data_IF_085688448390
#
_entry.id   IF_085688448390
#
_cell.length_a   1.000
_cell.length_b   1.000
_cell.length_c   1.000
_cell.angle_alpha   90.00
_cell.angle_beta   90.00
_cell.angle_gamma   90.00
#
_symmetry.space_group_name_H-M   'P 1'
#
loop_
_entity.id
_entity.type
_entity.pdbx_description
1 polymer ?
#
# COMPACT_ATOMS: atom_id res chain seq x y z
N UNK A 1 -0.83 9.49 -8.15
CA UNK A 1 -1.63 8.42 -7.47
C UNK A 1 -2.43 8.49 -6.10
N UNK A 2 -2.87 8.85 -6.00
CA UNK A 2 -3.66 9.17 -4.82
C UNK A 2 -4.95 8.29 -4.92
N UNK A 3 -5.80 8.09 -5.99
CA UNK A 3 -6.46 6.93 -5.99
C UNK A 3 -6.06 5.66 -6.30
N UNK A 4 -4.79 5.12 -5.70
CA UNK A 4 -3.72 4.06 -5.80
C UNK A 4 -4.85 2.68 -4.65
N UNK A 5 -5.77 1.78 -5.18
CA UNK A 5 -5.36 0.65 -4.92
C UNK A 5 -4.88 -0.55 -5.33
N UNK A 6 -4.81 -1.44 -4.18
CA UNK A 6 -4.23 -3.11 -4.80
C UNK A 6 -5.32 -3.55 -5.55
N UNK A 7 -5.51 -4.66 -6.52
CA UNK A 7 -6.29 -4.97 -7.72
C UNK A 7 -5.40 -6.08 -7.66
N UNK A 8 -5.95 -7.92 -7.20
CA UNK A 8 -5.40 -8.75 -7.00
C UNK A 8 -4.24 -8.53 -7.01
N UNK A 9 -3.29 -7.69 -5.71
CA UNK A 9 -2.16 -7.46 -4.82
C UNK A 9 -0.98 -6.45 -5.68
N UNK A 10 -2.09 -5.72 -7.08
CA UNK A 10 -1.31 -5.06 -7.80
C UNK A 10 -1.43 -3.91 -7.55
N UNK A 11 -0.39 -2.70 -7.50
CA UNK A 11 -0.86 -1.41 -7.50
C UNK A 11 -1.98 -0.73 -8.40
N UNK A 12 -3.16 -0.44 -8.40
CA UNK A 12 -3.70 -0.30 -9.75
C UNK A 12 -4.32 1.37 -9.81
N UNK A 13 -3.99 2.18 -10.43
CA UNK A 13 -4.86 3.59 -10.42
C UNK A 13 -6.57 3.83 -10.38
N UNK A 14 -7.12 3.45 -9.41
CA UNK A 14 -8.52 3.12 -9.84
C UNK A 14 -9.68 4.30 -10.59
N UNK A 15 -9.12 5.34 -10.50
CA UNK A 15 -9.44 6.47 -10.94
C UNK A 15 -9.47 6.47 -12.66
N UNK A 16 -8.61 5.51 -13.08
CA UNK A 16 -8.50 5.26 -14.57
C UNK A 16 -8.68 3.60 -15.00
N UNK A 17 -9.83 2.93 -14.03
CA UNK A 17 -10.26 2.02 -13.93
C UNK A 17 -11.55 1.73 -14.17
N UNK A 18 -12.09 0.96 -14.93
CA UNK A 18 -13.79 0.90 -15.10
C UNK A 18 -13.89 0.34 -13.54
N UNK A 19 -15.25 0.55 -13.18
CA UNK A 19 -16.16 -0.80 -12.38
C UNK A 19 -16.28 -1.81 -12.40
N UNK A 20 -16.65 -2.10 -13.69
CA UNK A 20 -16.85 -3.52 -14.10
C UNK A 20 -15.94 -4.03 -14.46
N UNK A 21 -14.43 -3.54 -14.95
CA UNK A 21 -12.98 -4.03 -15.05
C UNK A 21 -12.66 -5.05 -13.40
N UNK A 22 -13.08 -3.99 -12.45
CA UNK A 22 -13.02 -5.06 -11.18
C UNK A 22 -13.82 -6.28 -10.80
N UNK A 23 -15.13 -6.13 -11.39
CA UNK A 23 -15.77 -6.91 -10.97
C UNK A 23 -15.23 -8.51 -10.85
N UNK A 24 -15.58 -9.38 -9.98
CA UNK A 24 -15.04 -11.03 -9.27
C UNK A 24 -13.92 -10.28 -9.28
N UNK A 25 -12.74 -9.30 -8.90
CA UNK A 25 -11.97 -9.30 -8.37
C UNK A 25 -11.24 -8.90 -7.14
N UNK A 26 -10.32 -9.11 -6.60
CA UNK A 26 -10.06 -8.47 -4.82
C UNK A 26 -9.06 -7.26 -5.38
N UNK A 27 -10.21 -6.48 -4.17
CA UNK A 27 -9.66 -5.43 -4.47
C UNK A 27 -9.16 -4.33 -3.20
N UNK A 28 -8.28 -4.29 -2.52
CA UNK A 28 -8.05 -3.79 -1.08
C UNK A 28 -7.61 -2.21 -1.31
N UNK A 29 -8.08 -1.64 -0.33
CA UNK A 29 -7.98 -0.23 -0.24
C UNK A 29 -7.45 0.31 1.45
N UNK A 30 -6.63 1.20 1.41
CA UNK A 30 -5.88 1.86 2.62
C UNK A 30 -6.58 1.47 3.93
N UNK A 31 -7.87 0.99 3.95
CA UNK A 31 -8.68 0.48 5.06
C UNK A 31 -8.52 -1.01 5.44
N UNK A 32 -8.31 -1.97 4.25
CA UNK A 32 -8.09 -3.00 4.14
C UNK A 32 -6.27 -3.47 4.69
N UNK A 33 -5.46 -2.48 4.76
CA UNK A 33 -4.41 -2.59 4.99
C UNK A 33 -4.19 -2.44 6.70
N UNK A 34 -5.47 -2.02 7.23
CA UNK A 34 -5.21 -1.84 8.55
C UNK A 34 -5.84 -3.18 9.41
N UNK A 35 -4.69 -3.66 10.13
CA UNK A 35 -5.20 -4.77 10.64
C UNK A 35 -5.85 -4.81 11.78
N UNK A 36 -6.54 -5.91 12.39
CA UNK A 36 -7.73 -5.84 13.97
C UNK A 36 -7.05 -4.89 14.95
N UNK A 37 -5.37 -5.17 15.02
CA UNK A 37 -4.83 -5.31 16.22
C UNK A 37 -4.38 -3.23 16.11
N UNK A 38 -4.69 -2.90 15.12
CA UNK A 38 -4.02 -0.99 15.04
C UNK A 38 -3.28 -1.16 13.88
N UNK A 39 -2.34 0.08 14.01
CA UNK A 39 -1.88 0.67 12.71
C UNK A 39 -0.87 -0.28 12.47
N UNK A 40 -0.79 -0.98 11.31
CA UNK A 40 0.35 -1.52 10.19
C UNK A 40 1.90 -1.10 10.35
N UNK A 41 2.61 -1.75 10.53
CA UNK A 41 4.09 -1.29 10.57
C UNK A 41 4.68 -0.21 9.50
N UNK A 42 3.83 0.02 8.48
CA UNK A 42 3.97 0.63 7.37
C UNK A 42 3.30 2.72 7.91
N UNK A 43 2.38 1.92 8.14
CA UNK A 43 1.45 3.01 8.33
C UNK A 43 2.24 3.71 9.63
N UNK A 44 2.09 2.92 10.76
CA UNK A 44 2.84 3.06 12.20
C UNK A 44 4.01 3.92 11.62
N UNK A 45 4.88 3.52 10.57
CA UNK A 45 5.71 4.50 10.46
C UNK A 45 6.07 5.73 9.67
N UNK A 46 4.93 6.04 9.03
CA UNK A 46 4.20 7.30 8.08
C UNK A 46 3.84 8.43 9.29
N UNK A 47 3.04 8.03 10.36
CA UNK A 47 2.90 8.63 11.54
C UNK A 47 4.20 9.21 11.93
N UNK A 48 5.19 8.10 12.58
CA UNK A 48 6.20 8.23 13.61
C UNK A 48 7.14 9.40 13.09
N UNK A 49 7.61 8.75 11.47
CA UNK A 49 8.32 10.11 10.63
C UNK A 49 7.94 11.25 10.40
N UNK A 50 6.64 11.61 10.18
CA UNK A 50 6.15 12.93 9.65
C UNK A 50 6.25 12.54 8.36
N UNK A 51 5.77 11.61 7.77
CA UNK A 51 5.76 11.37 6.35
C UNK A 51 4.04 11.39 6.21
N UNK A 52 3.15 12.19 6.59
CA UNK A 52 1.93 13.01 6.19
C UNK A 52 1.86 14.43 7.05
N UNK A 53 1.01 14.91 5.95
CA UNK A 53 0.65 16.25 7.03
C UNK A 53 -0.93 16.37 6.42
N UNK A 54 -1.20 17.14 5.20
CA UNK A 54 -2.43 17.29 4.44
C UNK A 54 -3.26 15.65 4.94
N UNK A 55 -2.53 14.66 4.56
CA UNK A 55 -2.79 13.56 4.53
C UNK A 55 -3.58 13.11 3.33
N UNK A 56 -3.86 13.61 2.58
CA UNK A 56 -4.57 13.48 1.21
C UNK A 56 -3.79 12.37 0.22
N UNK A 57 -2.60 12.66 -0.47
CA UNK A 57 -1.90 11.64 -1.00
C UNK A 57 -1.60 10.19 -0.13
N UNK A 58 -1.57 10.53 1.18
CA UNK A 58 -1.63 9.03 2.22
C UNK A 58 -1.55 7.47 2.05
N UNK A 59 -2.96 7.61 1.70
CA UNK A 59 -3.41 6.56 1.29
C UNK A 59 -3.02 5.75 -0.11
N UNK A 60 -2.48 6.02 -0.93
CA UNK A 60 -1.74 6.04 -2.12
C UNK A 60 -0.22 5.61 -2.14
N UNK A 61 0.14 6.59 -1.51
CA UNK A 61 1.68 6.26 -1.13
C UNK A 61 1.88 4.77 -0.19
N UNK A 62 1.21 4.65 1.01
CA UNK A 62 0.90 3.49 1.57
C UNK A 62 0.50 2.00 1.25
N UNK A 63 -0.35 2.60 0.10
CA UNK A 63 -0.86 1.07 -0.43
C UNK A 63 0.31 1.12 -1.91
N UNK A 64 0.99 1.61 -2.17
CA UNK A 64 1.94 1.54 -3.47
C UNK A 64 3.20 0.84 -2.49
N UNK A 65 3.89 1.56 -1.87
CA UNK A 65 4.49 1.37 -0.49
C UNK A 65 4.37 -0.56 0.26
N UNK A 66 2.99 -0.30 0.07
CA UNK A 66 2.81 -2.09 0.88
C UNK A 66 3.23 -3.39 -0.57
N UNK A 67 2.76 -2.76 -1.65
CA UNK A 67 2.80 -3.49 -2.35
C UNK A 67 4.21 -3.73 -2.56
N UNK A 68 5.25 -3.04 -2.95
CA UNK A 68 6.74 -3.36 -2.89
C UNK A 68 6.86 -4.32 -1.99
N UNK A 69 6.70 -3.39 -0.43
CA UNK A 69 7.21 -4.07 0.38
C UNK A 69 6.68 -5.68 0.42
N UNK A 70 5.61 -6.08 -0.14
CA UNK A 70 5.54 -7.53 -0.32
C UNK A 70 6.17 -8.24 -0.83
N UNK A 71 6.76 -7.34 -2.14
CA UNK A 71 7.23 -8.41 -3.13
C UNK A 71 9.02 -8.14 -2.72
N UNK A 72 9.66 -7.24 -2.02
CA UNK A 72 10.78 -6.74 -1.89
C UNK A 72 10.88 -6.28 -0.14
N UNK A 73 11.16 -7.25 0.88
CA UNK A 73 10.93 -6.71 2.15
C UNK A 73 12.32 -5.82 2.52
N UNK A 74 13.17 -5.87 1.74
CA UNK A 74 14.27 -4.86 2.24
C UNK A 74 14.99 -4.04 0.86
N UNK A 75 14.05 -3.07 0.72
CA UNK A 75 14.26 -2.61 -0.69
C UNK A 75 15.59 -1.26 -0.70
N UNK A 76 16.02 -0.96 -1.68
CA UNK A 76 16.72 0.05 -1.70
C UNK A 76 16.12 1.18 -1.90
N UNK A 77 16.62 2.62 -1.46
CA UNK A 77 16.33 3.67 -1.87
C UNK A 77 15.68 3.55 -3.51
N UNK A 78 16.61 3.53 -4.25
CA UNK A 78 16.47 3.72 -5.48
C UNK A 78 14.96 2.90 -5.40
N UNK A 79 14.81 1.82 -5.42
CA UNK A 79 13.61 0.96 -5.83
C UNK A 79 12.12 1.65 -4.84
N UNK A 80 12.14 1.82 -3.74
CA UNK A 80 11.55 2.45 -2.84
C UNK A 80 10.73 4.23 -4.24
N UNK A 81 11.75 5.32 -4.64
CA UNK A 81 12.13 6.06 -5.40
C UNK A 81 10.98 6.02 -6.36
N UNK A 82 11.32 4.49 -7.67
CA UNK A 82 10.91 4.12 -8.47
C UNK A 82 9.17 3.47 -8.14
N UNK A 83 9.49 2.77 -7.35
CA UNK A 83 7.75 2.32 -7.03
C UNK A 83 6.94 3.24 -6.12
N UNK A 84 7.39 4.77 -6.00
CA UNK A 84 6.67 5.51 -5.59
C UNK A 84 6.41 6.71 -6.24
N UNK A 85 6.96 6.82 -7.48
CA UNK A 85 6.84 7.59 -8.66
C UNK A 85 6.03 8.14 -8.99
N UNK A 86 4.73 7.09 -9.10
CA UNK A 86 3.41 7.70 -9.88
C UNK A 86 2.59 8.21 -8.34
N UNK A 87 3.23 8.38 -7.00
CA UNK A 87 2.69 9.13 -6.48
C UNK A 87 2.82 10.40 -5.88
N UNK A 88 1.95 11.76 -6.21
CA UNK A 88 2.51 13.02 -5.77
C UNK A 88 2.16 13.39 -4.43
N UNK A 89 3.24 14.42 -3.91
CA UNK A 89 3.15 14.72 -2.68
C UNK A 89 3.06 16.33 -2.81
N UNK A 90 2.27 16.95 -2.19
CA UNK A 90 2.42 18.72 -2.25
C UNK A 90 3.38 18.77 -0.69
N UNK A 91 2.86 18.36 -0.11
CA UNK A 91 3.23 18.81 1.79
C UNK A 91 4.37 18.39 1.82
N UNK A 92 5.16 17.06 1.95
CA UNK A 92 6.07 16.35 2.87
C UNK A 92 7.72 16.54 1.78
N UNK A 93 7.46 16.88 0.86
CA UNK A 93 8.97 16.93 0.31
C UNK A 93 9.43 15.50 -0.05
N UNK A 94 8.92 14.49 0.08
CA UNK A 94 9.07 12.81 -0.14
C UNK A 94 10.07 12.27 0.56
N UNK A 95 10.95 12.80 1.35
CA UNK A 95 12.16 12.67 2.18
C UNK A 95 11.49 11.73 3.49
N UNK A 96 10.68 12.19 3.82
CA UNK A 96 10.25 11.98 5.24
C UNK A 96 9.01 10.69 4.96
N UNK A 97 8.72 9.96 3.53
CA UNK A 97 7.67 9.12 2.89
C UNK A 97 9.11 8.10 2.79
N UNK A 98 9.82 8.61 1.97
CA UNK A 98 11.22 7.40 1.70
C UNK A 98 11.40 6.69 2.75
N UNK A 99 12.10 7.47 3.88
CA UNK A 99 12.28 7.23 5.20
C UNK A 99 11.59 6.61 5.98
N UNK A 100 10.24 6.51 6.20
CA UNK A 100 9.40 5.33 6.39
C UNK A 100 9.18 4.17 6.19
N UNK A 101 9.23 4.06 4.61
CA UNK A 101 9.21 3.07 3.99
C UNK A 101 10.44 1.72 4.00
N UNK A 102 11.93 2.65 4.37
CA UNK A 102 12.91 2.20 4.52
C UNK A 102 12.88 1.54 6.21
N UNK A 103 12.30 2.14 6.73
CA UNK A 103 12.47 1.55 8.31
C UNK A 103 12.43 0.19 8.24
N UNK A 104 12.98 -0.34 9.28
CA UNK A 104 12.92 -1.78 9.95
C UNK A 104 11.88 -2.21 10.89
N UNK A 105 11.49 -3.05 10.24
CA UNK A 105 9.80 -3.28 10.92
C UNK A 105 9.56 -5.23 10.90
N UNK A 106 8.71 -5.71 11.36
CA UNK A 106 8.51 -6.93 10.85
C UNK A 106 7.33 -6.55 9.82
N UNK A 107 7.29 -7.91 8.66
CA UNK A 107 6.64 -7.44 7.94
C UNK A 107 5.19 -7.26 8.17
N UNK A 108 4.01 -6.55 7.01
CA UNK A 108 3.12 -6.29 7.57
C UNK A 108 2.40 -7.77 7.00
N UNK A 109 1.20 -8.17 7.96
CA UNK A 109 0.38 -9.53 7.44
C UNK A 109 -0.32 -9.63 6.08
N UNK A 110 -0.07 -8.80 5.55
CA UNK A 110 -0.86 -8.85 3.84
C UNK A 110 0.00 -10.14 3.04
N UNK A 111 -0.72 -10.11 2.00
CA UNK A 111 -0.23 -11.63 1.31
C UNK A 111 0.55 -10.75 -0.32
N UNK A 112 1.80 -11.24 -0.64
CA UNK A 112 2.18 -10.77 -1.55
C UNK A 112 1.63 -11.07 -2.79
N UNK A 113 1.68 -10.15 -3.92
CA UNK A 113 0.71 -10.60 -5.21
C UNK A 113 1.65 -11.88 -5.68
N UNK A 114 2.53 -12.14 -5.10
CA UNK A 114 3.18 -13.81 -5.82
C UNK A 114 2.42 -14.81 -4.96
N UNK A 115 2.04 -14.36 -3.65
CA UNK A 115 1.57 -15.74 -2.96
C UNK A 115 0.80 -16.39 -3.84
N UNK A 116 0.78 -17.07 -4.76
CA UNK A 116 -0.46 -18.68 -5.52
C UNK A 116 -1.28 -18.30 -5.00
N UNK A 117 -2.49 -18.12 -4.79
CA UNK A 117 -3.83 -18.42 -4.86
C UNK A 117 -3.73 -20.19 -4.28
N UNK A 118 -3.57 -20.11 -2.60
CA UNK A 118 -3.68 -21.16 -1.96
C UNK A 118 -3.71 -21.23 -0.58
N UNK A 119 -4.69 -21.48 -0.21
CA UNK A 119 -5.27 -21.43 1.63
C UNK A 119 -5.16 -20.23 2.39
N UNK A 120 -5.91 -19.98 2.94
CA UNK A 120 -6.79 -19.42 4.00
C UNK A 120 -5.63 -18.81 4.88
N UNK A 121 -5.60 -17.36 4.22
CA UNK A 121 -4.97 -16.29 5.59
C UNK A 121 -5.70 -15.88 6.40
N UNK A 122 -5.88 -15.23 7.55
CA UNK A 122 -6.63 -14.96 7.93
C UNK A 122 -7.66 -13.22 7.58
N UNK A 123 -9.37 -13.59 7.81
CA UNK A 123 -10.06 -12.91 6.95
C UNK A 123 -9.28 -11.04 7.08
N UNK A 124 -8.75 -10.69 5.85
CA UNK A 124 -8.83 -9.62 5.45
C UNK A 124 -9.92 -8.82 5.30
N UNK A 125 -9.57 -7.35 5.53
CA UNK A 125 -11.48 -6.83 5.06
C UNK A 125 -11.33 -6.23 3.96
N UNK A 126 -10.97 -7.49 2.87
CA UNK A 126 -11.35 -7.50 1.32
C UNK A 126 -12.98 -7.30 0.54
N UNK A 127 -12.91 -6.51 -0.10
CA UNK A 127 -14.14 -6.62 -0.89
C UNK A 127 -14.17 -7.08 -2.16
N UNK A 128 -14.52 -8.23 -2.23
CA UNK A 128 -14.56 -8.44 -3.72
C UNK A 128 -15.77 -7.61 -4.65
N UNK A 129 -15.28 -7.05 -5.09
CA UNK A 129 -16.39 -6.48 -5.78
C UNK A 129 -17.71 -7.28 -6.61
N UNK A 130 -18.57 -7.04 -6.27
CA UNK A 130 -19.73 -8.21 -7.14
C UNK A 130 -20.66 -7.23 -7.92
#
# INVERSE_FOLDING_TARGET
GCCTVLMDGRPTLSCLTLARLAEGREVTTIEGLTPPSGLSRLQRAFVETGATQCGFCTPGFIVSASALLASTPHPSREEVVQALGGNLCRCTGYTKIIEAVLRPGEPDPWPSPNARSGSSGPASRTSTVR
#
